data_IF_805522164949
#
_entry.id   IF_805522164949
#
_cell.length_a   1.000
_cell.length_b   1.000
_cell.length_c   1.000
_cell.angle_alpha   90.00
_cell.angle_beta   90.00
_cell.angle_gamma   90.00
#
_symmetry.space_group_name_H-M   'P 1'
#
loop_
_entity.id
_entity.type
_entity.pdbx_description
1 polymer ?
#
# COMPACT_ATOMS: atom_id res chain seq x y z
N UNK A 1 7.63 -11.89 21.30
CA UNK A 1 6.37 -11.27 21.21
C UNK A 1 6.61 -10.45 20.05
N UNK A 2 7.73 -9.61 20.12
CA UNK A 2 7.48 -8.36 19.40
C UNK A 2 7.25 -8.67 18.18
N UNK A 3 7.53 -10.01 16.88
CA UNK A 3 7.56 -10.12 15.46
C UNK A 3 6.58 -10.14 14.48
N UNK A 4 5.55 -10.90 15.66
CA UNK A 4 4.58 -10.89 15.25
C UNK A 4 3.18 -10.15 15.05
N UNK A 5 3.67 -9.22 15.95
CA UNK A 5 2.81 -8.41 16.40
C UNK A 5 3.45 -6.75 15.15
N UNK A 6 4.06 -6.75 15.22
CA UNK A 6 4.44 -5.81 13.49
C UNK A 6 4.42 -5.73 12.33
N UNK A 7 4.59 -7.71 12.31
CA UNK A 7 3.65 -8.21 11.02
C UNK A 7 2.00 -8.14 10.78
N UNK A 8 1.66 -8.12 12.35
CA UNK A 8 0.03 -8.52 12.24
C UNK A 8 -0.48 -6.46 11.65
N UNK A 9 0.10 -5.46 12.52
CA UNK A 9 -0.13 -3.98 12.10
C UNK A 9 0.34 -3.94 11.16
N UNK A 10 1.48 -4.27 10.36
CA UNK A 10 1.51 -3.67 9.14
C UNK A 10 0.57 -4.68 8.33
N UNK A 11 0.29 -5.99 8.14
CA UNK A 11 -0.95 -6.02 7.04
C UNK A 11 -2.04 -5.90 7.20
N UNK A 12 -2.79 -5.29 7.89
CA UNK A 12 -4.20 -4.87 8.70
C UNK A 12 -4.13 -3.20 8.46
N UNK A 13 -2.94 -2.37 8.77
CA UNK A 13 -2.99 -0.89 7.65
C UNK A 13 -2.68 -1.36 6.81
N UNK A 14 -2.23 -2.09 5.89
CA UNK A 14 -1.81 -2.06 4.58
C UNK A 14 -3.48 -2.37 3.42
N UNK A 15 -4.18 -3.52 4.37
CA UNK A 15 -5.45 -3.91 4.14
C UNK A 15 -6.77 -2.98 3.98
N UNK A 16 -6.51 -2.41 4.92
CA UNK A 16 -7.32 -1.57 5.91
C UNK A 16 -7.55 0.15 4.56
N UNK A 17 -6.30 0.24 4.04
CA UNK A 17 -5.60 1.97 3.79
C UNK A 17 -6.14 0.97 1.51
N UNK A 18 -5.78 -0.06 1.31
CA UNK A 18 -6.08 -0.91 -0.06
C UNK A 18 -7.28 -0.56 0.05
N UNK A 19 -8.47 -1.48 0.68
CA UNK A 19 -9.98 -1.43 0.63
C UNK A 19 -10.60 0.51 0.66
N UNK A 20 -9.82 1.27 1.83
CA UNK A 20 -10.40 2.93 1.52
C UNK A 20 -10.37 3.12 -0.43
N UNK A 21 -9.01 2.68 -0.69
CA UNK A 21 -8.67 3.81 -1.92
C UNK A 21 -9.06 2.99 -3.17
N UNK A 22 -9.72 1.41 -2.55
CA UNK A 22 -10.47 0.76 -3.52
C UNK A 22 -12.08 1.51 -4.02
N UNK A 23 -12.66 2.06 -2.36
CA UNK A 23 -13.91 3.16 -2.75
C UNK A 23 -13.75 4.42 -3.00
N UNK A 24 -12.92 4.54 -2.56
CA UNK A 24 -12.51 6.56 -3.28
C UNK A 24 -12.07 6.02 -4.52
N UNK A 25 -11.51 4.83 -5.64
CA UNK A 25 -11.48 4.61 -6.86
C UNK A 25 -12.80 4.61 -7.42
N UNK A 26 -13.56 3.69 -6.71
CA UNK A 26 -15.17 3.53 -7.53
C UNK A 26 -15.98 4.08 -7.41
N UNK A 27 -16.00 5.55 -6.00
CA UNK A 27 -16.46 6.86 -5.47
C UNK A 27 -16.49 7.86 -6.45
N UNK A 28 -14.79 7.99 -7.11
CA UNK A 28 -14.62 8.48 -7.77
C UNK A 28 -15.11 8.52 -9.51
N UNK A 29 -15.33 6.75 -9.71
CA UNK A 29 -15.85 6.83 -11.23
C UNK A 29 -17.42 6.73 -11.29
N UNK A 30 -18.15 6.41 -9.89
CA UNK A 30 -19.20 6.86 -9.77
C UNK A 30 -19.74 8.93 -9.90
N UNK A 31 -19.12 9.18 -9.15
CA UNK A 31 -18.92 10.81 -8.82
C UNK A 31 -17.78 11.54 -8.95
N UNK A 32 -17.58 11.91 -10.55
CA UNK A 32 -16.66 12.55 -11.02
C UNK A 32 -15.96 13.47 -9.98
N UNK A 33 -16.84 14.48 -9.58
CA UNK A 33 -16.75 16.00 -8.78
C UNK A 33 -16.78 15.18 -7.12
N UNK A 34 -16.90 14.24 -7.01
CA UNK A 34 -16.65 13.84 -5.53
C UNK A 34 -15.14 13.49 -4.50
N UNK A 35 -15.27 14.45 -3.51
CA UNK A 35 -13.99 14.86 -3.32
C UNK A 35 -13.95 13.81 -2.21
N UNK A 36 -12.77 12.84 -1.94
CA UNK A 36 -12.56 12.02 -1.12
C UNK A 36 -11.70 12.57 -0.27
N UNK A 37 -11.50 13.52 0.27
CA UNK A 37 -9.98 13.86 0.83
C UNK A 37 -9.48 13.69 2.29
N UNK A 38 -10.65 13.07 3.01
CA UNK A 38 -10.29 12.32 4.18
C UNK A 38 -9.96 11.28 4.26
N UNK A 39 -10.92 10.32 3.39
CA UNK A 39 -10.52 9.11 2.70
C UNK A 39 -8.95 8.57 2.18
N UNK A 40 -8.47 9.67 1.66
CA UNK A 40 -7.54 9.27 0.91
C UNK A 40 -5.96 9.48 1.83
N UNK A 41 -6.39 10.63 2.90
CA UNK A 41 -5.16 11.29 3.54
C UNK A 41 -5.35 9.63 4.89
N UNK A 42 -6.57 9.41 5.11
CA UNK A 42 -6.52 8.18 6.32
C UNK A 42 -5.76 6.83 5.77
N UNK A 43 -6.13 6.46 4.49
CA UNK A 43 -5.42 5.26 4.00
C UNK A 43 -3.84 5.45 3.51
N UNK A 44 -3.12 7.19 3.26
CA UNK A 44 -1.93 7.48 3.24
C UNK A 44 -1.45 7.11 4.63
N UNK A 45 -2.12 7.64 5.39
CA UNK A 45 -1.56 7.64 7.25
C UNK A 45 -1.19 6.45 7.45
N UNK A 46 -2.42 5.02 7.30
CA UNK A 46 -2.59 3.97 7.46
C UNK A 46 -1.30 3.26 6.37
N UNK A 47 -1.25 3.29 5.28
CA UNK A 47 0.16 2.99 4.33
C UNK A 47 1.37 3.27 5.09
N UNK A 48 1.28 4.32 5.33
CA UNK A 48 2.52 4.61 5.68
C UNK A 48 3.20 4.01 7.62
N UNK A 49 2.02 4.16 8.38
CA UNK A 49 2.40 3.53 9.38
C UNK A 49 2.50 1.78 9.42
N UNK A 50 2.01 1.06 8.04
CA UNK A 50 1.89 -0.27 8.22
C UNK A 50 3.62 -0.38 7.90
N UNK A 51 4.07 0.56 6.46
CA UNK A 51 5.38 0.26 5.71
C UNK A 51 6.37 0.62 6.93
N UNK A 52 6.22 1.48 7.79
CA UNK A 52 7.03 1.94 8.92
C UNK A 52 6.92 0.78 9.89
N UNK A 53 6.14 0.17 9.98
CA UNK A 53 5.82 -1.13 11.41
C UNK A 53 6.88 -2.43 10.91
N UNK A 54 6.56 -2.34 9.61
CA UNK A 54 7.15 -3.34 8.42
C UNK A 54 9.22 -2.83 8.97
N UNK A 55 9.57 -1.59 8.76
CA UNK A 55 10.36 -1.85 8.23
C UNK A 55 11.55 -1.65 9.81
N UNK A 56 10.98 -0.99 10.52
CA UNK A 56 11.54 -0.67 11.83
C UNK A 56 11.33 -2.03 12.82
N UNK A 57 11.01 -2.97 12.74
CA UNK A 57 10.86 -4.27 13.08
C UNK A 57 12.32 -5.10 12.68
N UNK A 58 12.41 -5.03 11.37
CA UNK A 58 13.60 -5.83 10.86
C UNK A 58 14.81 -5.57 11.12
N UNK A 59 14.83 -4.07 12.24
CA UNK A 59 15.80 -3.62 12.88
C UNK A 59 17.51 -3.62 11.71
N UNK A 60 17.38 -3.76 10.58
CA UNK A 60 18.31 -3.26 9.78
C UNK A 60 17.85 -3.05 8.30
N UNK A 61 16.99 -1.81 8.10
CA UNK A 61 16.73 -0.88 6.93
C UNK A 61 17.42 -1.10 6.21
N UNK A 62 19.06 -0.43 6.04
CA UNK A 62 19.96 -0.82 5.06
C UNK A 62 20.24 -1.81 4.58
N UNK A 63 19.62 -3.38 5.09
CA UNK A 63 19.68 -4.00 4.65
C UNK A 63 18.54 -4.80 3.82
N UNK A 64 17.31 -4.17 4.30
CA UNK A 64 16.01 -4.31 3.48
C UNK A 64 16.20 -4.11 2.58
N UNK A 65 16.86 -2.65 1.94
CA UNK A 65 17.15 -2.25 0.67
C UNK A 65 18.32 -3.12 -0.26
N UNK A 66 19.05 -3.64 0.38
CA UNK A 66 19.75 -4.75 -0.51
C UNK A 66 18.56 -5.95 -0.59
N UNK A 67 17.64 -6.30 0.31
CA UNK A 67 16.80 -7.37 -0.90
C UNK A 67 15.54 -6.49 -1.79
N UNK A 68 15.29 -4.90 -2.05
CA UNK A 68 14.41 -4.60 -2.95
C UNK A 68 15.47 -4.37 -4.07
N UNK A 69 16.92 -4.45 -3.67
CA UNK A 69 17.73 -4.71 -4.94
C UNK A 69 17.89 -6.43 -5.97
N UNK A 70 17.29 -7.10 -4.72
CA UNK A 70 16.88 -8.55 -5.27
C UNK A 70 15.43 -8.94 -5.81
N UNK A 71 15.19 -7.92 -6.89
CA UNK A 71 14.11 -7.74 -7.58
C UNK A 71 13.28 -9.15 -7.98
N UNK A 72 12.44 -9.30 -7.47
CA UNK A 72 11.45 -10.69 -8.25
C UNK A 72 11.58 -12.11 -7.87
N UNK A 73 12.76 -12.55 -7.14
CA UNK A 73 13.20 -13.63 -6.68
C UNK A 73 12.28 -14.50 -5.90
N UNK A 74 11.81 -13.47 -5.08
CA UNK A 74 10.46 -14.34 -4.07
C UNK A 74 8.99 -13.47 -3.83
N UNK A 75 8.05 -14.28 -3.69
CA UNK A 75 7.12 -13.45 -3.07
C UNK A 75 7.54 -12.16 -1.96
N UNK A 76 8.05 -12.69 -1.31
CA UNK A 76 8.09 -11.04 -0.13
C UNK A 76 8.93 -9.88 -0.91
N UNK A 77 9.92 -10.33 -1.51
CA UNK A 77 10.30 -9.20 -2.70
C UNK A 77 9.41 -8.21 -2.94
N UNK A 78 8.56 -9.20 -3.73
CA UNK A 78 7.57 -8.45 -4.96
C UNK A 78 6.33 -7.89 -3.80
N UNK A 79 5.87 -8.26 -2.24
CA UNK A 79 5.14 -7.64 -1.58
C UNK A 79 5.99 -5.92 -1.44
N UNK A 80 7.28 -6.55 -0.83
CA UNK A 80 7.77 -5.19 -0.53
C UNK A 80 7.64 -3.81 -1.54
N UNK A 81 7.39 -4.08 -2.85
CA UNK A 81 8.13 -3.22 -3.74
C UNK A 81 6.45 -2.76 -3.99
N UNK A 82 5.51 -3.97 -4.02
CA UNK A 82 4.11 -3.50 -4.57
C UNK A 82 3.55 -2.45 -3.06
N UNK A 83 3.57 -2.65 -1.71
CA UNK A 83 3.54 -2.11 -0.51
C UNK A 83 4.20 -0.58 -1.04
N UNK A 84 5.36 -0.44 -1.56
CA UNK A 84 6.13 1.00 -1.44
C UNK A 84 5.43 1.64 -2.19
N UNK A 85 5.17 1.26 -3.91
CA UNK A 85 4.22 1.54 -4.75
C UNK A 85 3.15 2.43 -4.18
N UNK A 86 2.29 1.35 -4.00
CA UNK A 86 0.99 1.76 -3.78
C UNK A 86 0.99 3.02 -2.33
N UNK A 87 2.05 2.82 -1.43
CA UNK A 87 1.87 4.05 -0.43
C UNK A 87 2.25 5.09 -1.07
N UNK A 88 3.41 5.16 -2.21
CA UNK A 88 3.68 6.44 -2.60
C UNK A 88 2.77 6.54 -3.32
N UNK A 89 2.27 5.90 -4.02
CA UNK A 89 0.69 6.70 -5.32
C UNK A 89 -0.30 7.57 -3.66
N UNK A 90 -0.65 7.03 -2.91
CA UNK A 90 -1.32 7.28 -2.23
C UNK A 90 -0.97 8.57 -1.43
N UNK A 91 0.05 9.20 -1.26
CA UNK A 91 1.02 10.08 -1.11
C UNK A 91 1.12 11.56 -2.13
N UNK A 92 1.29 10.63 -3.68
CA UNK A 92 0.93 11.53 -4.42
C UNK A 92 -0.24 12.11 -5.04
N UNK A 93 -1.17 11.19 -4.49
CA UNK A 93 -2.84 11.58 -4.61
C UNK A 93 -3.09 12.82 -3.58
N UNK A 94 -2.64 12.39 -2.20
CA UNK A 94 -2.95 13.52 -0.90
C UNK A 94 -1.93 14.55 -1.36
N UNK A 95 -1.03 14.37 -2.22
CA UNK A 95 -0.41 15.73 -2.66
C UNK A 95 -1.40 16.35 -3.53
N UNK A 96 -1.65 16.07 -4.51
CA UNK A 96 -2.21 16.71 -5.35
C UNK A 96 -3.60 16.70 -5.31
N UNK A 97 -4.40 16.38 -4.38
CA UNK A 97 -6.09 16.43 -3.43
C UNK A 97 -5.68 18.12 -3.03
N UNK A 98 -4.10 18.66 -2.15
CA UNK A 98 -4.07 19.82 -1.79
C UNK A 98 -3.03 20.73 -2.74
N UNK A 99 -2.72 20.59 -3.26
CA UNK A 99 -1.98 21.10 -4.16
C UNK A 99 -2.38 21.64 -5.21
N UNK A 100 -3.29 20.79 -6.27
CA UNK A 100 -3.97 21.08 -7.17
C UNK A 100 -5.26 20.40 -6.87
N UNK A 101 -6.22 20.86 -6.76
CA UNK A 101 -7.65 20.45 -6.42
C UNK A 101 -8.28 20.51 -8.14
N UNK A 102 -7.84 21.45 -8.82
CA UNK A 102 -8.48 21.28 -10.20
C UNK A 102 -8.12 20.05 -11.18
N UNK A 103 -7.19 19.21 -10.82
CA UNK A 103 -6.54 18.73 -11.51
C UNK A 103 -7.36 17.23 -11.03
N UNK A 104 -8.51 16.96 -10.78
CA UNK A 104 -9.64 16.01 -10.92
C UNK A 104 -9.01 14.69 -11.52
N UNK A 105 -9.22 14.83 -12.62
CA UNK A 105 -8.91 13.41 -13.19
C UNK A 105 -7.40 12.60 -13.35
N UNK A 106 -6.19 13.67 -12.36
CA UNK A 106 -5.01 12.84 -12.27
C UNK A 106 -5.26 12.11 -10.99
N UNK A 107 -6.00 13.35 -10.34
CA UNK A 107 -6.06 12.26 -8.57
C UNK A 107 -7.17 11.28 -9.10
N UNK A 108 -7.77 10.79 -9.66
CA UNK A 108 -8.56 9.88 -10.08
C UNK A 108 -8.36 8.69 -11.10
N UNK A 109 -7.03 8.99 -11.76
CA UNK A 109 -6.12 7.92 -12.62
C UNK A 109 -5.10 7.49 -11.37
N UNK A 110 -4.63 8.48 -10.74
CA UNK A 110 -3.71 7.78 -9.15
C UNK A 110 -5.06 7.00 -8.30
N UNK A 111 -5.91 7.35 -7.72
CA UNK A 111 -6.52 6.29 -7.12
C UNK A 111 -7.19 5.18 -7.44
N UNK A 112 -7.29 4.76 -8.78
CA UNK A 112 -7.67 3.97 -9.60
C UNK A 112 -6.30 2.98 -9.29
N UNK A 113 -5.00 3.46 -10.06
CA UNK A 113 -4.04 3.29 -9.78
C UNK A 113 -3.42 2.46 -8.77
N UNK A 114 -3.70 3.16 -7.54
CA UNK A 114 -3.47 2.44 -5.99
C UNK A 114 -3.75 1.97 -6.09
N UNK A 115 -5.32 1.73 -5.96
CA UNK A 115 -6.26 0.27 -5.71
C UNK A 115 -6.22 -0.72 -6.60
N UNK A 116 -5.84 -0.34 -7.64
CA UNK A 116 -5.14 -1.86 -8.11
C UNK A 116 -3.71 -2.48 -7.85
N UNK A 117 -2.99 -1.75 -7.64
CA UNK A 117 -1.34 -1.88 -7.20
C UNK A 117 -1.53 -2.38 -5.59
N UNK A 118 -2.12 -1.51 -4.89
CA UNK A 118 -2.84 -2.27 -3.57
C UNK A 118 -3.47 -3.92 -3.78
N UNK A 119 -4.71 -4.12 -4.47
CA UNK A 119 -4.82 -5.38 -4.89
C UNK A 119 -3.84 -6.53 -5.43
N UNK A 120 -3.14 -6.15 -6.28
CA UNK A 120 -1.91 -6.59 -6.04
C UNK A 120 -1.04 -7.07 -5.00
N UNK A 121 -0.66 -5.99 -4.44
CA UNK A 121 -0.14 -6.33 -3.00
C UNK A 121 -0.67 -7.28 -2.07
N UNK A 122 -2.22 -7.09 -1.88
CA UNK A 122 -3.01 -8.14 -1.23
C UNK A 122 -2.53 -9.53 -1.51
N UNK A 123 -2.57 -9.48 -2.85
CA UNK A 123 -2.56 -10.95 -3.51
C UNK A 123 -1.07 -11.69 -3.64
N UNK A 124 -0.13 -10.56 -2.89
CA UNK A 124 1.08 -10.66 -2.74
C UNK A 124 1.42 -11.66 -1.62
N UNK A 125 0.73 -10.78 -0.84
CA UNK A 125 0.54 -10.80 0.55
C UNK A 125 0.27 -12.71 1.38
N UNK A 126 -1.28 -12.85 0.42
CA UNK A 126 -1.80 -13.83 0.50
C UNK A 126 -0.76 -15.68 -0.06
N UNK A 127 -0.20 -15.12 -1.25
CA UNK A 127 0.94 -16.18 -1.78
C UNK A 127 2.26 -16.32 -0.99
N UNK A 128 2.95 -15.34 -0.06
CA UNK A 128 3.93 -15.51 1.07
C UNK A 128 3.33 -16.89 1.93
N UNK A 129 1.86 -16.65 2.12
CA UNK A 129 1.70 -17.63 3.52
C UNK A 129 1.51 -19.03 2.61
N UNK A 130 0.61 -18.90 1.42
CA UNK A 130 0.39 -20.36 0.44
C UNK A 130 1.94 -20.83 -0.39
N UNK A 131 2.94 -20.22 0.16
CA UNK A 131 4.43 -20.72 -0.32
C UNK A 131 5.35 -21.26 0.52
N UNK A 132 5.11 -20.46 2.11
CA UNK A 132 5.19 -20.89 3.56
C UNK A 132 5.20 -22.63 3.88
N UNK A 133 3.23 -23.03 3.04
CA UNK A 133 3.09 -23.89 3.89
C UNK A 133 3.11 -25.39 3.12
N UNK A 134 4.39 -25.29 2.36
CA UNK A 134 4.82 -26.69 1.91
C UNK A 134 4.56 -27.58 2.88
N UNK A 135 4.39 -28.75 3.47
CA UNK A 135 4.34 -29.59 4.09
C UNK A 135 5.79 -30.27 3.77
N UNK A 136 6.64 -30.39 4.91
CA UNK A 136 7.41 -31.75 4.83
C UNK A 136 7.45 -32.84 5.10
#
# INVERSE_FOLDING_TARGET
MGEHFALTVFSICIQAAVGIMLFVAIGRLMNKEGVFKNAVVTATGLGIIGMLASLLHLGRPLSAMNALFQFGTSWLSREIWFTAIFVGLTVVAAVLLYAKPQAAGAVTGLSAGAALVGLIDVFAMARIYSSASVPV
#
